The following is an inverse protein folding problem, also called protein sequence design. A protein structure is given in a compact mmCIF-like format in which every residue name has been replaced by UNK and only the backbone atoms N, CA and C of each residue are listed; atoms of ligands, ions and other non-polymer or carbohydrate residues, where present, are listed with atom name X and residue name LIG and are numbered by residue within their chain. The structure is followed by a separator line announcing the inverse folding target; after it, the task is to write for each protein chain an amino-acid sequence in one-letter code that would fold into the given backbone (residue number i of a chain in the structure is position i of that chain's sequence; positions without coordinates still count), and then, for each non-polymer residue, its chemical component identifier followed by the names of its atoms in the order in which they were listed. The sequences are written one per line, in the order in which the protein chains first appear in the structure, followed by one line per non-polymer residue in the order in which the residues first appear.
data_IF_206939618607
#
_entry.id   IF_206939618607
#
_cell.length_a   1.000
_cell.length_b   1.000
_cell.length_c   1.000
_cell.angle_alpha   90.00
_cell.angle_beta   90.00
_cell.angle_gamma   90.00
#
_symmetry.space_group_name_H-M   'P 1'
#
loop_
_entity.id
_entity.type
_entity.pdbx_description
1 polymer ?
#
# COMPACT_ATOMS: atom_id res chain seq x y z
N UNK A 1 -42.19 10.79 12.61
CA UNK A 1 -41.04 10.07 12.32
C UNK A 1 -40.12 9.99 11.20
N UNK A 2 -39.34 10.31 11.19
CA UNK A 2 -38.12 10.77 10.06
C UNK A 2 -36.95 9.16 9.85
N UNK A 3 -37.15 8.34 9.58
CA UNK A 3 -35.98 7.39 8.91
C UNK A 3 -35.24 7.81 8.50
N UNK A 4 -34.15 8.04 9.22
CA UNK A 4 -32.72 8.81 8.34
C UNK A 4 -32.01 7.46 8.30
N UNK A 5 -32.14 6.75 7.53
CA UNK A 5 -31.33 5.90 6.78
C UNK A 5 -30.23 6.34 6.41
N UNK A 6 -29.50 6.51 7.41
CA UNK A 6 -28.10 7.23 6.74
C UNK A 6 -27.50 5.82 5.96
N UNK A 7 -27.04 6.86 4.63
CA UNK A 7 -26.76 6.17 3.68
C UNK A 7 -24.89 5.79 3.59
N UNK A 8 -24.80 4.74 4.03
CA UNK A 8 -23.07 4.03 4.29
C UNK A 8 -22.65 3.73 3.00
N UNK A 9 -22.79 4.13 1.41
CA UNK A 9 -22.69 4.17 0.53
C UNK A 9 -21.85 5.53 0.04
N UNK A 10 -21.01 5.57 0.46
CA UNK A 10 -19.91 7.03 -0.12
C UNK A 10 -18.41 6.21 0.51
N UNK A 11 -17.98 4.71 0.25
CA UNK A 11 -16.68 4.55 1.41
C UNK A 11 -16.13 3.75 0.56
N UNK A 12 -15.39 3.84 -0.70
CA UNK A 12 -14.59 3.03 -1.76
C UNK A 12 -14.49 4.46 -3.02
N UNK A 13 -15.66 4.64 -3.58
CA UNK A 13 -14.77 5.65 -5.10
C UNK A 13 -13.57 6.40 -4.44
N UNK A 14 -13.75 6.56 -3.56
CA UNK A 14 -12.54 8.15 -3.71
C UNK A 14 -11.55 7.11 -2.67
N UNK A 15 -10.98 5.75 -2.91
CA UNK A 15 -9.98 5.63 -2.41
C UNK A 15 -8.81 5.35 -2.99
N UNK A 16 -7.42 5.50 -2.84
CA UNK A 16 -6.43 5.89 -3.45
C UNK A 16 -6.05 3.94 -3.41
N UNK A 17 -5.40 3.99 -4.87
CA UNK A 17 -4.98 2.35 -5.03
C UNK A 17 -3.41 2.66 -5.71
N UNK A 18 -2.40 2.32 -4.73
CA UNK A 18 -0.90 2.09 -4.64
C UNK A 18 -0.54 0.63 -5.02
N UNK A 19 0.07 0.71 -6.28
CA UNK A 19 0.55 -0.54 -7.00
C UNK A 19 1.80 -0.76 -6.56
N UNK A 20 3.00 -1.47 -6.17
CA UNK A 20 4.27 -1.27 -5.85
C UNK A 20 5.36 -2.14 -7.06
N UNK A 21 5.90 -1.86 -7.67
CA UNK A 21 6.78 -2.64 -8.48
C UNK A 21 8.50 -3.10 -7.58
N UNK A 22 8.56 -4.31 -7.56
CA UNK A 22 9.99 -4.95 -7.01
C UNK A 22 9.95 -5.72 -7.43
N UNK A 23 11.59 -5.93 -8.12
CA UNK A 23 12.66 -7.31 -8.65
C UNK A 23 12.29 -8.26 -7.53
N UNK A 24 12.23 -8.01 -6.36
CA UNK A 24 11.87 -9.12 -5.15
C UNK A 24 10.60 -9.24 -4.73
N UNK A 25 9.90 -10.02 -5.47
CA UNK A 25 8.31 -10.43 -5.80
C UNK A 25 7.98 -11.43 -4.09
N UNK A 26 8.45 -12.19 -3.41
CA UNK A 26 8.43 -12.43 -2.30
C UNK A 26 8.55 -11.51 -1.20
N UNK A 27 9.22 -9.94 -1.97
CA UNK A 27 9.39 -9.39 -0.42
C UNK A 27 7.82 -8.83 0.00
N UNK A 28 8.12 -8.73 1.84
CA UNK A 28 6.68 -8.31 2.05
C UNK A 28 6.40 -6.75 2.27
N UNK A 29 5.47 -6.79 2.00
CA UNK A 29 4.73 -5.24 1.96
C UNK A 29 3.78 -5.21 3.63
N UNK A 30 4.23 -3.74 4.16
CA UNK A 30 3.75 -3.07 5.49
C UNK A 30 2.93 -1.97 4.87
N UNK A 31 1.86 -1.84 5.58
CA UNK A 31 1.46 -0.22 5.43
C UNK A 31 0.97 0.18 6.91
N UNK A 32 1.67 0.83 7.80
CA UNK A 32 0.85 1.30 8.82
C UNK A 32 1.35 0.61 9.93
N UNK A 33 2.71 -0.16 9.69
CA UNK A 33 2.95 -1.40 10.46
C UNK A 33 2.28 -2.81 10.49
N UNK A 34 1.16 -2.44 9.43
CA UNK A 34 0.42 -4.03 9.06
C UNK A 34 0.60 -4.82 8.24
N UNK A 35 1.00 -5.77 7.95
CA UNK A 35 1.52 -6.59 7.10
C UNK A 35 0.04 -6.85 6.01
N UNK A 36 0.28 -6.44 4.52
CA UNK A 36 -0.44 -6.71 3.42
C UNK A 36 -0.82 -8.18 2.79
N UNK A 37 0.72 -8.61 2.40
CA UNK A 37 1.18 -9.28 1.56
C UNK A 37 2.66 -9.16 0.91
N UNK A 38 3.02 -10.06 0.08
CA UNK A 38 3.88 -10.23 -0.97
C UNK A 38 3.84 -9.58 -1.73
N UNK A 39 4.77 -8.75 -2.34
CA UNK A 39 4.75 -7.84 -3.23
C UNK A 39 4.12 -8.38 -4.63
N UNK A 40 4.54 -9.21 -4.80
CA UNK A 40 4.49 -10.18 -6.23
C UNK A 40 2.40 -10.63 -6.45
N UNK A 41 2.51 -11.05 -5.27
CA UNK A 41 0.60 -11.39 -4.85
C UNK A 41 -0.42 -9.91 -5.17
N UNK A 42 0.12 -9.37 -4.66
CA UNK A 42 -0.68 -7.62 -4.55
C UNK A 42 -0.38 -7.02 -6.44
N UNK A 43 -0.38 -7.49 -7.40
CA UNK A 43 -0.07 -7.06 -8.75
C UNK A 43 -1.46 -5.91 -8.91
N UNK A 44 -2.74 -6.25 -8.70
CA UNK A 44 -3.91 -5.24 -8.53
C UNK A 44 -3.75 -4.35 -7.57
N UNK A 45 -2.79 -3.73 -6.88
CA UNK A 45 -2.99 -2.81 -5.95
C UNK A 45 -3.23 -3.11 -4.59
N UNK A 46 -3.00 -1.77 -3.94
CA UNK A 46 -3.78 -2.05 -2.37
C UNK A 46 -4.46 -0.60 -2.21
N UNK A 47 -5.36 -0.71 -1.91
CA UNK A 47 -6.45 0.16 -1.61
C UNK A 47 -6.28 0.88 -0.42
N UNK A 48 -6.05 2.16 -0.26
CA UNK A 48 -5.90 3.28 1.18
C UNK A 48 -6.61 4.03 0.92
N UNK A 49 -7.23 4.37 2.18
CA UNK A 49 -8.01 5.67 2.83
C UNK A 49 -6.71 7.04 2.17
N UNK A 50 -7.33 7.91 1.50
CA UNK A 50 -7.01 9.22 1.62
C UNK A 50 -6.34 9.89 2.48
N UNK A 51 -4.70 10.19 2.62
CA UNK A 51 -4.03 10.41 3.56
C UNK A 51 -2.75 10.10 3.58
N UNK A 52 -1.79 10.66 4.66
CA UNK A 52 -0.45 10.18 4.93
C UNK A 52 -0.21 8.37 5.27
N UNK A 53 0.28 7.80 5.03
CA UNK A 53 0.48 6.31 5.29
C UNK A 53 1.90 5.57 5.11
N UNK A 54 2.69 5.06 5.96
CA UNK A 54 4.08 4.59 6.15
C UNK A 54 3.90 3.19 5.29
N UNK A 55 5.10 2.95 4.25
CA UNK A 55 5.18 2.22 3.71
C UNK A 55 6.50 1.42 4.20
N UNK A 56 6.50 0.21 4.48
CA UNK A 56 7.44 -0.57 4.25
C UNK A 56 7.77 -1.82 3.53
N UNK A 57 8.78 -2.28 2.80
CA UNK A 57 8.92 -3.03 2.32
C UNK A 57 10.34 -4.08 2.66
N UNK A 58 10.05 -4.95 3.23
CA UNK A 58 11.21 -6.28 3.82
C UNK A 58 10.95 -7.60 3.09
N UNK A 59 12.60 -8.08 2.53
CA UNK A 59 12.99 -9.03 2.24
C UNK A 59 14.06 -9.70 3.49
N UNK A 60 14.35 -10.97 3.61
CA UNK A 60 14.98 -11.23 5.00
C UNK A 60 16.96 -11.20 4.03
N UNK A 61 17.00 -11.08 2.92
CA UNK A 61 18.35 -10.78 2.18
C UNK A 61 18.95 -9.83 1.47
N UNK A 62 17.91 -8.97 1.90
CA UNK A 62 17.34 -7.23 1.45
C UNK A 62 17.39 -6.33 2.17
N UNK A 63 18.23 -4.86 2.53
CA UNK A 63 17.86 -3.93 3.36
C UNK A 63 15.95 -3.78 2.73
N UNK A 64 15.64 -3.20 4.60
CA UNK A 64 14.00 -2.94 4.10
C UNK A 64 14.34 -1.66 3.53
N UNK A 65 12.83 -1.54 2.79
CA UNK A 65 12.89 -0.12 1.96
C UNK A 65 11.53 0.69 3.22
N UNK A 66 11.53 1.87 3.52
CA UNK A 66 10.72 2.51 3.69
C UNK A 66 10.44 3.97 3.04
N UNK A 67 9.30 4.60 3.31
CA UNK A 67 8.65 5.26 2.54
C UNK A 67 7.27 6.03 3.38
N UNK A 68 7.11 7.42 3.60
CA UNK A 68 5.73 8.23 3.81
C UNK A 68 5.13 9.00 2.87
N UNK A 69 4.14 8.72 2.60
CA UNK A 69 3.47 9.50 1.34
C UNK A 69 1.84 9.60 1.54
N UNK A 70 1.15 11.04 1.40
CA UNK A 70 0.73 11.52 1.43
C UNK A 70 -0.25 10.93 0.68
N UNK A 71 -1.40 10.65 0.30
CA UNK A 71 -2.52 9.40 -0.66
C UNK A 71 -3.65 10.73 -1.07
N UNK A 72 -3.84 11.15 -2.26
CA UNK A 72 -4.64 12.08 -2.38
C UNK A 72 -5.92 10.95 -2.87
N UNK A 73 -7.77 11.47 -2.71
CA UNK A 73 -8.56 10.52 -2.97
C UNK A 73 -8.67 10.14 -4.31
N UNK A 74 -9.11 8.98 -5.16
CA UNK A 74 -9.04 8.25 -6.33
C UNK A 74 -7.30 7.98 -6.81
N UNK A 75 -6.27 8.29 -6.13
CA UNK A 75 -4.89 8.40 -6.79
C UNK A 75 -4.67 6.85 -7.29
N UNK A 76 -4.00 6.90 -8.27
CA UNK A 76 -3.48 5.51 -8.44
C UNK A 76 -1.96 5.82 -9.23
N UNK A 77 -1.09 4.82 -8.85
CA UNK A 77 0.40 5.39 -8.44
C UNK A 77 1.18 4.06 -8.50
N UNK A 78 1.79 3.87 -8.98
CA UNK A 78 3.12 2.85 -8.98
C UNK A 78 4.03 3.29 -8.72
N UNK A 79 4.38 2.95 -6.99
CA UNK A 79 5.86 3.19 -6.70
C UNK A 79 6.60 2.09 -6.86
N UNK A 80 7.83 2.66 -7.60
CA UNK A 80 9.10 1.76 -7.27
C UNK A 80 9.86 1.57 -6.12
N UNK A 81 10.01 -0.01 -6.24
CA UNK A 81 10.54 -0.28 -4.75
C UNK A 81 12.25 -1.04 -5.44
N UNK A 82 13.05 -0.38 -5.08
CA UNK A 82 14.37 -1.13 -5.34
C UNK A 82 15.26 -1.42 -3.75
N UNK A 83 15.13 -2.63 -3.88
CA UNK A 83 15.58 -3.56 -2.12
C UNK A 83 17.38 -3.57 -2.40
N UNK A 84 18.41 -3.13 -1.71
CA UNK A 84 19.47 -3.15 -2.05
C UNK A 84 19.87 -4.73 -1.39
N UNK A 85 20.75 -5.13 -2.10
CA UNK A 85 20.85 -7.08 -1.30
C UNK A 85 21.83 -6.71 -0.01
N UNK A 86 21.74 -7.42 0.93
CA UNK A 86 22.35 -7.38 2.26
C UNK A 86 23.54 -8.31 1.74
N UNK A 87 25.27 -7.72 1.87
CA UNK A 87 25.96 -8.66 1.74
C UNK A 87 26.70 -9.35 2.79
N UNK A 88 26.82 -11.03 2.21
CA UNK A 88 27.41 -11.80 3.47
C UNK A 88 28.54 -11.16 4.28
#
# INVERSE_FOLDING_TARGET
AACGHGANRGRHDDDAVLRFDSAVAEAGLWVDGRYIGPVGALAGGVALTPGPHRFEVRDDDHFSWYAELTVAAGERRTIAVELAPRLP
#
